data_IF_086876840376
#
_entry.id   IF_086876840376
#
_cell.length_a   1.000
_cell.length_b   1.000
_cell.length_c   1.000
_cell.angle_alpha   90.00
_cell.angle_beta   90.00
_cell.angle_gamma   90.00
#
_symmetry.space_group_name_H-M   'P 1'
#
loop_
_entity.id
_entity.type
_entity.pdbx_description
1 polymer ?
#
# COMPACT_ATOMS: atom_id res chain seq x y z
N UNK A 1 -46.57 -8.52 -33.25
CA UNK A 1 -46.04 -8.62 -32.54
C UNK A 1 -44.72 -8.53 -32.67
N UNK A 2 -44.54 -8.83 -32.34
CA UNK A 2 -43.60 -8.22 -32.66
C UNK A 2 -42.63 -7.75 -31.56
N UNK A 3 -42.21 -7.59 -31.72
CA UNK A 3 -41.44 -7.28 -30.93
C UNK A 3 -40.45 -7.39 -29.98
N UNK A 4 -40.64 -7.54 -29.76
CA UNK A 4 -40.12 -8.33 -28.67
C UNK A 4 -38.54 -8.77 -28.63
N UNK A 5 -37.98 -8.76 -29.40
CA UNK A 5 -36.52 -8.68 -29.23
C UNK A 5 -35.73 -8.17 -28.47
N UNK A 6 -36.36 -7.43 -28.77
CA UNK A 6 -35.06 -6.33 -28.06
C UNK A 6 -34.52 -6.61 -26.70
N UNK A 7 -35.01 -7.24 -26.59
CA UNK A 7 -34.75 -7.10 -25.11
C UNK A 7 -33.67 -7.77 -25.04
N UNK A 8 -33.50 -8.60 -25.03
CA UNK A 8 -32.30 -9.45 -25.17
C UNK A 8 -31.05 -8.57 -25.16
N UNK A 9 -31.39 -7.90 -25.60
CA UNK A 9 -30.09 -8.26 -25.51
C UNK A 9 -29.31 -7.28 -24.67
N UNK A 10 -29.83 -6.46 -24.19
CA UNK A 10 -29.22 -6.09 -23.26
C UNK A 10 -28.33 -6.97 -22.45
N UNK A 11 -28.66 -7.82 -21.77
CA UNK A 11 -28.01 -8.52 -21.33
C UNK A 11 -26.59 -8.55 -21.30
N UNK A 12 -26.48 -8.18 -22.33
CA UNK A 12 -25.36 -8.92 -22.65
C UNK A 12 -24.00 -7.84 -22.04
N UNK A 13 -24.32 -7.32 -22.02
CA UNK A 13 -23.49 -6.75 -22.04
C UNK A 13 -22.42 -6.71 -20.54
N UNK A 14 -23.41 -6.69 -20.33
CA UNK A 14 -22.81 -7.00 -18.70
C UNK A 14 -21.63 -7.55 -18.49
N UNK A 15 -21.08 -8.16 -18.58
CA UNK A 15 -20.56 -8.36 -17.85
C UNK A 15 -18.99 -8.71 -18.37
N UNK A 16 -18.87 -8.32 -18.38
CA UNK A 16 -17.78 -7.91 -18.50
C UNK A 16 -16.70 -8.12 -17.38
N UNK A 17 -16.41 -8.06 -16.62
CA UNK A 17 -15.81 -7.73 -15.57
C UNK A 17 -14.48 -7.78 -15.45
N UNK A 18 -14.15 -6.88 -14.85
CA UNK A 18 -12.94 -6.46 -14.45
C UNK A 18 -11.59 -7.29 -13.56
N UNK A 19 -10.92 -7.74 -13.86
CA UNK A 19 -10.45 -8.52 -13.11
C UNK A 19 -9.45 -7.00 -12.29
N UNK A 20 -9.44 -6.62 -10.63
CA UNK A 20 -8.88 -5.95 -10.17
C UNK A 20 -7.34 -6.56 -10.20
N UNK A 21 -6.63 -5.60 -10.34
CA UNK A 21 -5.29 -5.91 -9.90
C UNK A 21 -5.05 -6.18 -8.29
N UNK A 22 -4.05 -7.33 -8.27
CA UNK A 22 -3.88 -7.34 -6.90
C UNK A 22 -2.68 -7.11 -6.65
N UNK A 23 -2.59 -7.11 -5.17
CA UNK A 23 -1.30 -6.32 -4.91
C UNK A 23 -1.01 -7.34 -3.33
N UNK A 24 0.95 -7.27 -3.40
CA UNK A 24 1.72 -8.38 -2.89
C UNK A 24 1.55 -7.37 -1.48
N UNK A 25 1.59 -6.35 -1.13
CA UNK A 25 1.89 -5.70 0.17
C UNK A 25 1.59 -4.33 0.26
N UNK A 26 0.66 -4.29 1.48
CA UNK A 26 0.27 -3.00 2.05
C UNK A 26 0.84 -2.87 3.23
N UNK A 27 0.33 -1.73 3.70
CA UNK A 27 1.19 -1.02 5.08
C UNK A 27 -0.28 0.18 5.47
N UNK A 28 -0.27 0.39 7.12
CA UNK A 28 -1.34 0.94 8.02
C UNK A 28 -0.57 1.63 8.79
N UNK A 29 -0.61 3.14 9.21
CA UNK A 29 -0.07 3.48 10.05
C UNK A 29 -1.34 3.89 10.98
N UNK A 30 -1.54 3.75 12.13
CA UNK A 30 -1.98 4.27 13.58
C UNK A 30 -1.38 5.00 14.40
N UNK A 31 -1.84 6.49 14.48
CA UNK A 31 -0.79 7.28 15.50
C UNK A 31 -1.96 7.22 16.62
N UNK A 32 -0.99 5.97 17.91
CA UNK A 32 -1.96 5.88 18.95
C UNK A 32 -1.73 7.52 20.04
N UNK A 33 -0.89 8.38 19.53
CA UNK A 33 -1.37 9.39 20.05
C UNK A 33 -2.34 10.00 20.14
N UNK A 34 -3.10 10.43 18.83
CA UNK A 34 -4.22 10.79 18.37
C UNK A 34 -5.43 9.61 18.64
N UNK A 35 -5.15 8.24 18.39
CA UNK A 35 -6.20 7.47 18.30
C UNK A 35 -6.96 7.40 17.06
N UNK A 36 -6.05 8.03 16.11
CA UNK A 36 -6.04 8.16 14.29
C UNK A 36 -5.32 7.54 13.58
N UNK A 37 -6.10 7.08 12.44
CA UNK A 37 -4.85 6.82 11.48
C UNK A 37 -4.16 7.88 11.13
N UNK A 38 -3.06 7.68 10.68
CA UNK A 38 -2.02 8.46 10.31
C UNK A 38 -1.90 8.81 8.99
N UNK A 39 -2.59 9.92 7.85
CA UNK A 39 -2.23 10.31 6.46
C UNK A 39 -1.58 11.17 6.34
N UNK A 40 -1.42 10.79 4.46
CA UNK A 40 0.07 11.92 4.23
C UNK A 40 1.24 11.43 4.73
N UNK A 41 1.58 10.31 5.44
CA UNK A 41 3.03 10.06 5.39
C UNK A 41 3.67 9.22 4.07
N UNK A 42 4.59 9.78 3.86
CA UNK A 42 5.46 9.56 3.02
C UNK A 42 6.09 7.94 3.38
N UNK A 43 6.23 7.03 2.34
CA UNK A 43 6.48 5.75 2.80
C UNK A 43 7.09 5.17 1.61
N UNK A 44 8.59 4.70 1.76
CA UNK A 44 9.66 4.20 0.49
C UNK A 44 9.77 2.96 0.54
N UNK A 45 9.75 2.50 -0.33
CA UNK A 45 9.62 0.67 -0.71
C UNK A 45 11.21 0.78 -1.65
N UNK A 46 11.83 -0.21 -0.51
CA UNK A 46 13.19 -0.67 -1.47
C UNK A 46 13.49 -2.19 -1.10
N UNK A 47 13.84 -2.60 -2.27
CA UNK A 47 14.54 -3.66 -2.05
C UNK A 47 15.82 -4.21 -2.02
N UNK A 48 16.42 -5.33 -1.50
CA UNK A 48 17.84 -5.63 -1.14
C UNK A 48 18.05 -5.97 -2.44
N UNK A 49 19.25 -6.03 -3.06
CA UNK A 49 19.87 -6.41 -4.21
C UNK A 49 21.59 -6.78 -4.10
N UNK A 50 22.31 -7.77 -3.75
CA UNK A 50 22.98 -7.81 -3.18
C UNK A 50 23.55 -7.17 -2.24
N UNK A 51 24.03 -6.10 -2.08
CA UNK A 51 24.59 -5.54 -0.84
C UNK A 51 23.95 -4.12 -1.38
N UNK A 52 23.19 -3.95 -1.68
CA UNK A 52 22.66 -2.31 -2.05
C UNK A 52 21.23 -2.51 -1.97
N UNK A 53 20.63 -1.26 -1.61
CA UNK A 53 19.21 -1.29 -1.12
C UNK A 53 18.61 -0.61 -2.58
N UNK A 54 17.69 -1.00 -3.59
CA UNK A 54 17.23 -0.36 -4.76
C UNK A 54 15.83 -0.04 -4.45
N UNK A 55 15.42 1.05 -4.92
CA UNK A 55 13.83 1.84 -4.64
C UNK A 55 12.63 1.08 -5.64
N UNK A 56 12.28 0.61 -5.06
CA UNK A 56 10.97 -0.36 -5.85
C UNK A 56 9.67 0.45 -5.62
N UNK A 57 9.70 1.71 -4.97
CA UNK A 57 7.99 2.33 -5.00
C UNK A 57 8.09 3.28 -3.79
N UNK A 58 7.29 4.27 -3.70
CA UNK A 58 7.04 5.05 -2.63
C UNK A 58 5.48 5.48 -2.81
N UNK A 59 4.46 6.17 -2.11
CA UNK A 59 3.42 6.60 -2.00
C UNK A 59 3.42 7.31 -0.37
N UNK A 60 1.88 8.35 -0.44
CA UNK A 60 1.86 8.87 0.95
C UNK A 60 0.65 7.89 1.28
N UNK A 61 0.79 7.85 2.53
CA UNK A 61 -0.58 7.01 3.14
C UNK A 61 -1.66 8.03 2.77
N UNK A 62 -2.90 7.16 2.58
CA UNK A 62 -4.28 7.95 2.30
C UNK A 62 -4.84 8.47 3.86
N UNK A 63 -6.15 8.86 3.56
CA UNK A 63 -6.93 9.53 4.72
C UNK A 63 -6.88 8.33 5.66
N UNK A 64 -6.94 7.46 5.21
CA UNK A 64 -7.10 6.14 6.82
C UNK A 64 -5.80 5.64 6.88
N UNK A 65 -4.66 6.52 6.86
CA UNK A 65 -3.61 5.45 6.81
C UNK A 65 -2.68 4.67 6.31
N UNK A 66 -3.78 4.11 5.10
CA UNK A 66 -2.83 3.19 4.34
C UNK A 66 -2.72 3.40 3.14
N UNK A 67 -1.28 2.40 2.60
CA UNK A 67 -1.20 1.91 1.16
C UNK A 67 -1.54 1.07 0.73
N UNK A 68 -2.41 0.42 -0.63
CA UNK A 68 -2.73 -0.72 -0.73
C UNK A 68 -1.79 -1.25 -1.83
N UNK A 69 -0.98 -0.58 -2.39
CA UNK A 69 -0.99 -1.08 -3.58
C UNK A 69 0.63 -0.60 -3.62
N UNK A 70 1.60 -1.22 -3.36
CA UNK A 70 2.73 -1.26 -2.91
C UNK A 70 3.46 -2.27 -4.14
N UNK A 71 3.11 -3.44 -4.23
CA UNK A 71 3.81 -4.65 -5.40
C UNK A 71 2.30 -5.03 -5.72
N UNK A 72 2.95 -5.03 -7.36
CA UNK A 72 2.13 -5.61 -8.00
C UNK A 72 1.62 -7.25 -8.03
N UNK A 73 0.98 -7.97 -7.82
CA UNK A 73 1.42 -9.63 -7.48
C UNK A 73 1.65 -10.23 -9.29
N UNK A 74 2.32 -9.81 -9.77
CA UNK A 74 1.92 -10.53 -11.15
C UNK A 74 3.15 -11.11 -11.21
N UNK A 75 4.36 -10.98 -10.67
CA UNK A 75 5.67 -11.98 -11.19
C UNK A 75 6.20 -12.36 -9.42
N UNK A 76 6.93 -13.45 -9.38
CA UNK A 76 8.15 -13.27 -8.52
C UNK A 76 7.98 -12.14 -7.72
N UNK A 77 8.21 -11.88 -6.28
CA UNK A 77 8.28 -10.71 -5.70
C UNK A 77 9.26 -11.12 -4.19
N UNK A 78 10.09 -12.48 -4.05
CA UNK A 78 10.49 -12.83 -3.25
C UNK A 78 11.71 -12.34 -3.01
N UNK A 79 12.07 -11.78 -1.67
CA UNK A 79 13.37 -10.74 -1.70
C UNK A 79 12.95 -10.77 -0.15
N UNK A 80 14.13 -9.76 0.09
CA UNK A 80 14.29 -8.77 1.40
C UNK A 80 14.00 -7.41 1.23
N UNK A 81 13.03 -6.69 1.58
CA UNK A 81 12.51 -5.37 1.45
C UNK A 81 12.71 -4.59 2.76
N UNK A 82 12.80 -3.17 2.35
CA UNK A 82 12.78 -2.25 3.39
C UNK A 82 11.86 -1.24 3.45
N UNK A 83 10.56 -0.93 4.15
CA UNK A 83 9.96 0.06 4.24
C UNK A 83 10.52 1.02 5.08
N UNK A 84 10.71 2.62 4.29
CA UNK A 84 10.92 3.88 5.16
C UNK A 84 9.47 4.57 5.28
N UNK A 85 9.59 4.89 6.61
CA UNK A 85 7.96 5.59 7.17
C UNK A 85 8.88 6.62 7.72
N UNK A 86 8.81 7.99 6.36
CA UNK A 86 8.99 9.35 6.60
C UNK A 86 8.04 10.11 8.00
N UNK A 87 8.43 10.52 8.83
CA UNK A 87 7.11 10.09 9.82
C UNK A 87 7.47 11.75 10.52
N UNK A 88 9.02 12.22 10.58
CA UNK A 88 8.95 13.12 10.88
C UNK A 88 8.30 14.60 10.49
N UNK A 89 8.22 14.71 9.20
CA UNK A 89 7.17 15.58 8.51
C UNK A 89 6.29 15.55 9.10
N UNK A 90 5.33 14.21 9.13
CA UNK A 90 3.95 14.45 10.03
C UNK A 90 4.04 14.70 11.01
N UNK A 91 4.54 14.40 11.97
CA UNK A 91 4.82 15.54 13.03
C UNK A 91 5.49 16.59 13.22
N UNK A 92 5.64 17.36 12.23
CA UNK A 92 6.37 18.69 12.25
C UNK A 92 4.90 19.28 11.90
N UNK A 93 4.16 18.67 10.91
CA UNK A 93 3.47 19.43 10.31
C UNK A 93 1.67 19.77 11.24
N UNK A 94 1.80 18.83 12.33
CA UNK A 94 1.09 19.39 13.43
C UNK A 94 1.90 20.01 14.06
N UNK A 95 3.02 20.37 14.33
CA UNK A 95 3.67 21.59 15.52
C UNK A 95 4.58 20.40 16.07
N UNK A 96 4.90 19.03 15.88
CA UNK A 96 5.40 18.25 17.23
C UNK A 96 6.68 17.70 17.03
N UNK A 97 7.15 17.43 17.58
CA UNK A 97 8.69 16.99 18.01
C UNK A 97 8.27 15.53 17.62
N UNK A 98 9.08 15.09 16.57
CA UNK A 98 9.18 13.54 16.74
C UNK A 98 10.74 13.30 16.77
N UNK A 99 10.92 12.37 17.85
CA UNK A 99 12.08 11.71 18.20
C UNK A 99 12.28 10.75 17.11
N UNK A 100 11.89 10.59 16.63
CA UNK A 100 12.28 9.42 15.04
C UNK A 100 12.45 9.93 13.64
N UNK A 101 13.35 10.26 13.34
CA UNK A 101 13.48 10.98 11.70
C UNK A 101 12.61 10.30 11.28
N UNK A 102 13.11 9.00 11.57
CA UNK A 102 12.07 7.99 10.64
C UNK A 102 11.98 6.91 10.85
N UNK A 103 11.30 5.50 10.25
CA UNK A 103 11.26 4.17 10.99
C UNK A 103 11.53 3.37 9.47
N UNK A 104 12.36 2.34 9.87
CA UNK A 104 12.52 1.68 8.93
C UNK A 104 12.21 0.20 9.42
N UNK A 105 11.31 -0.67 8.14
CA UNK A 105 11.12 -2.19 8.55
C UNK A 105 11.92 -3.00 7.96
N UNK A 106 12.34 -4.02 7.76
CA UNK A 106 12.57 -4.90 7.12
C UNK A 106 12.04 -5.94 7.24
N UNK A 107 11.85 -6.91 6.30
CA UNK A 107 10.96 -7.86 6.18
C UNK A 107 11.57 -8.55 4.58
N UNK A 108 10.72 -10.11 4.78
CA UNK A 108 11.10 -10.63 3.59
C UNK A 108 9.66 -11.34 3.27
N UNK A 109 9.39 -10.86 1.75
CA UNK A 109 8.60 -11.75 1.24
C UNK A 109 9.09 -12.81 0.94
N UNK A 110 8.62 -14.09 0.84
CA UNK A 110 8.80 -15.41 0.50
C UNK A 110 8.32 -16.40 -0.18
N UNK A 111 6.71 -16.32 -0.53
CA UNK A 111 6.00 -16.53 -0.97
C UNK A 111 4.90 -15.79 -2.23
N UNK A 112 3.76 -15.89 -2.35
CA UNK A 112 3.21 -15.07 -3.13
C UNK A 112 2.01 -14.61 -2.72
N UNK A 113 1.76 -14.68 -1.14
CA UNK A 113 1.20 -14.19 0.16
C UNK A 113 0.52 -12.72 -0.50
N UNK A 114 -0.29 -12.35 0.74
CA UNK A 114 -0.24 -10.93 0.64
C UNK A 114 0.75 -10.95 1.65
N UNK A 115 0.96 -9.75 2.20
CA UNK A 115 2.22 -9.04 3.06
C UNK A 115 1.41 -8.01 3.73
N UNK A 116 1.42 -7.71 4.86
CA UNK A 116 0.43 -6.62 5.70
C UNK A 116 1.42 -5.89 6.20
N UNK A 117 2.29 -4.77 6.43
CA UNK A 117 3.12 -4.34 7.61
C UNK A 117 2.72 -2.91 8.13
N UNK A 118 2.19 -3.32 9.00
CA UNK A 118 1.16 -2.24 9.98
C UNK A 118 2.54 -1.27 10.91
N UNK A 119 2.32 -0.41 11.21
CA UNK A 119 3.36 0.46 12.54
C UNK A 119 2.40 1.20 13.64
N UNK A 120 2.95 1.48 14.31
CA UNK A 120 2.00 2.23 15.04
C UNK A 120 3.13 3.38 15.66
N UNK A 121 2.64 4.38 16.03
CA UNK A 121 3.25 5.52 16.35
C UNK A 121 2.54 6.39 17.69
N UNK A 122 3.32 6.72 18.68
CA UNK A 122 3.45 6.78 19.84
C UNK A 122 4.09 8.22 20.14
#
# INVERSE_FOLDING_TARGET
MKNIFVTLFLLVVTMSGFAQDKFQLSTHILDISKGQWAPNVLVQLEKKQNSSWIKVGENYTDQNGRIKDFLKMNTSNTGIYKLTFQVKPYFENQKMNSFYPFIEVVFEIKDNEHYHVPITLS
#
